data_IF_844178722181
#
_entry.id   IF_844178722181
#
_cell.length_a   1.000
_cell.length_b   1.000
_cell.length_c   1.000
_cell.angle_alpha   90.00
_cell.angle_beta   90.00
_cell.angle_gamma   90.00
#
_symmetry.space_group_name_H-M   'P 1'
#
loop_
_entity.id
_entity.type
_entity.pdbx_description
1 polymer ?
#
# COMPACT_ATOMS: atom_id res chain seq x y z
N UNK A 1 -2.98 8.52 24.83
CA UNK A 1 -2.77 8.54 23.21
C UNK A 1 -3.88 8.26 23.02
N UNK A 2 -4.88 8.64 21.63
CA UNK A 2 -6.35 8.16 21.64
C UNK A 2 -5.95 7.28 20.31
N UNK A 3 -6.16 5.84 20.40
CA UNK A 3 -6.09 4.86 19.43
C UNK A 3 -6.77 5.10 18.19
N UNK A 4 -6.21 4.99 17.18
CA UNK A 4 -6.85 5.16 16.07
C UNK A 4 -7.47 3.71 15.00
N UNK A 5 -8.40 3.84 13.93
CA UNK A 5 -8.95 2.81 13.81
C UNK A 5 -8.48 3.34 12.48
N UNK A 6 -8.35 2.17 11.02
CA UNK A 6 -7.95 2.77 10.02
C UNK A 6 -9.75 3.05 9.30
N UNK A 7 -8.98 3.95 8.42
CA UNK A 7 -9.83 4.64 7.89
C UNK A 7 -9.60 4.47 5.97
N UNK A 8 -8.33 4.38 5.60
CA UNK A 8 -8.13 4.20 4.19
C UNK A 8 -7.24 3.18 3.98
N UNK A 9 -6.90 2.51 2.68
CA UNK A 9 -5.79 1.86 2.34
C UNK A 9 -5.66 2.39 0.68
N UNK A 10 -4.47 2.31 0.06
CA UNK A 10 -4.22 3.09 -0.90
C UNK A 10 -3.03 1.90 -1.45
N UNK A 11 -2.72 1.92 -3.00
CA UNK A 11 -1.62 1.45 -3.67
C UNK A 11 -1.19 2.32 -4.25
N UNK A 12 0.37 2.72 -4.08
CA UNK A 12 1.24 3.24 -4.82
C UNK A 12 2.38 2.43 -5.37
N UNK A 13 3.45 2.49 -6.54
CA UNK A 13 4.24 1.89 -6.66
C UNK A 13 5.55 2.83 -6.69
N UNK A 14 6.75 1.85 -6.11
CA UNK A 14 8.05 2.48 -6.66
C UNK A 14 9.08 1.74 -7.58
N UNK A 15 9.59 1.73 -8.81
CA UNK A 15 10.17 1.77 -9.70
C UNK A 15 11.63 1.83 -9.32
N UNK A 16 12.24 3.14 -9.15
CA UNK A 16 13.40 2.80 -9.02
C UNK A 16 13.73 3.92 -7.85
N UNK A 17 14.68 3.67 -7.23
CA UNK A 17 14.52 4.30 -5.68
C UNK A 17 15.23 5.31 -5.73
N UNK A 18 13.44 6.53 -5.04
CA UNK A 18 13.59 7.59 -5.65
C UNK A 18 13.18 8.57 -4.23
N UNK A 19 14.17 9.85 -4.04
CA UNK A 19 14.19 10.76 -3.17
C UNK A 19 12.58 10.98 -2.94
N UNK A 20 11.87 10.84 -3.97
CA UNK A 20 10.04 11.47 -3.66
C UNK A 20 9.43 10.83 -3.54
N UNK A 21 8.17 11.12 -3.29
CA UNK A 21 7.12 9.92 -2.91
C UNK A 21 6.93 9.32 -3.81
N UNK A 22 6.04 7.88 -3.50
CA UNK A 22 5.65 7.13 -4.19
C UNK A 22 4.38 7.42 -5.12
N UNK A 23 3.96 6.86 -6.38
CA UNK A 23 3.61 7.44 -7.53
C UNK A 23 2.02 6.54 -7.20
N UNK A 24 1.14 7.10 -7.65
CA UNK A 24 0.16 6.10 -7.15
C UNK A 24 -0.11 4.51 -8.49
N UNK A 25 -0.47 3.17 -8.01
CA UNK A 25 -0.72 2.40 -8.54
C UNK A 25 -1.24 1.72 -10.27
N UNK A 26 -0.54 1.87 -11.10
CA UNK A 26 -1.25 1.63 -12.43
C UNK A 26 -0.39 2.08 -13.83
N UNK A 27 0.72 2.40 -13.06
CA UNK A 27 1.87 2.77 -14.32
C UNK A 27 2.58 1.61 -14.83
N UNK A 28 3.43 1.10 -13.89
CA UNK A 28 4.15 -0.16 -14.13
C UNK A 28 3.54 -1.19 -13.75
N UNK A 29 2.90 -1.44 -12.68
CA UNK A 29 2.16 -2.16 -12.55
C UNK A 29 0.44 -2.41 -12.85
N UNK A 30 0.32 -2.86 -13.81
CA UNK A 30 -1.10 -2.71 -14.42
C UNK A 30 -2.29 -3.22 -13.68
N UNK A 31 -2.28 -2.52 -12.66
CA UNK A 31 -3.49 -2.84 -11.79
C UNK A 31 -4.64 -2.51 -12.21
N UNK A 32 -6.10 -3.39 -11.92
CA UNK A 32 -7.53 -2.98 -12.49
C UNK A 32 -7.63 -2.04 -11.79
N UNK A 33 -8.76 -0.71 -12.19
CA UNK A 33 -9.22 0.26 -11.49
C UNK A 33 -10.47 0.00 -10.37
N UNK A 34 -10.65 -1.24 -10.12
CA UNK A 34 -11.50 -2.18 -9.04
C UNK A 34 -10.60 -2.12 -8.10
N UNK A 35 -9.31 -2.19 -7.94
CA UNK A 35 -8.44 -2.43 -6.27
C UNK A 35 -8.44 -1.52 -5.73
N UNK A 36 -9.20 0.50 -5.68
CA UNK A 36 -9.29 1.06 -5.38
C UNK A 36 -10.18 0.73 -4.42
N UNK A 37 -11.37 -0.05 -5.18
CA UNK A 37 -12.49 -0.49 -4.38
C UNK A 37 -12.70 -1.52 -3.87
N UNK A 38 -11.68 -2.28 -3.69
CA UNK A 38 -11.27 -3.42 -3.20
C UNK A 38 -10.66 -3.24 -1.90
N UNK A 39 -9.41 -2.02 -1.67
CA UNK A 39 -8.85 -1.60 -0.89
C UNK A 39 -9.48 -1.01 0.34
N UNK A 40 -10.41 0.17 -0.44
CA UNK A 40 -11.79 0.77 0.48
C UNK A 40 -12.87 -0.23 1.43
N UNK A 41 -12.85 -1.35 0.57
CA UNK A 41 -14.03 -2.42 1.29
C UNK A 41 -13.15 -3.25 2.27
N UNK A 42 -11.90 -3.53 2.12
CA UNK A 42 -11.07 -3.95 3.24
C UNK A 42 -10.51 -3.13 4.38
N UNK A 43 -10.25 -1.95 4.20
CA UNK A 43 -10.26 -0.75 5.45
C UNK A 43 -11.40 -0.70 6.05
N UNK A 44 -12.58 -0.83 5.71
CA UNK A 44 -14.19 -1.55 6.45
C UNK A 44 -13.86 -2.20 7.00
N UNK A 45 -14.07 -3.50 6.29
CA UNK A 45 -13.72 -4.88 6.82
C UNK A 45 -12.86 -4.71 8.20
N UNK A 46 -11.69 -4.17 7.94
CA UNK A 46 -11.07 -4.42 9.53
C UNK A 46 -11.75 -3.29 10.42
N UNK A 47 -12.10 -2.36 10.43
CA UNK A 47 -12.72 -1.66 10.93
C UNK A 47 -13.92 -2.17 11.82
N UNK A 48 -14.68 -2.86 11.24
CA UNK A 48 -15.67 -3.68 11.73
C UNK A 48 -15.47 -4.99 12.45
N UNK A 49 -14.02 -5.26 12.18
CA UNK A 49 -13.72 -6.32 13.19
C UNK A 49 -12.77 -5.62 14.31
N UNK A 50 -12.54 -4.34 14.45
CA UNK A 50 -11.84 -3.31 15.56
C UNK A 50 -10.67 -3.35 15.57
N UNK A 51 -10.06 -3.56 13.91
CA UNK A 51 -8.70 -3.34 13.98
C UNK A 51 -8.30 -2.16 14.27
N UNK A 52 -7.14 -1.92 15.11
CA UNK A 52 -6.23 -0.59 15.67
C UNK A 52 -5.03 -0.45 15.23
N UNK A 53 -5.15 0.66 14.40
CA UNK A 53 -3.61 0.92 13.50
C UNK A 53 -2.96 1.60 15.11
N UNK A 54 -3.18 2.27 16.10
CA UNK A 54 -2.34 2.88 17.05
C UNK A 54 -2.39 4.32 16.68
N UNK A 55 -1.63 4.84 15.88
CA UNK A 55 -0.95 6.29 15.49
C UNK A 55 -1.88 6.67 14.23
N UNK A 56 -2.02 5.77 13.63
CA UNK A 56 -2.05 6.20 12.02
C UNK A 56 -3.66 5.80 11.68
N UNK A 57 -4.13 6.02 10.76
CA UNK A 57 -5.42 5.50 10.03
C UNK A 57 -5.55 6.16 8.53
N UNK A 58 -4.43 5.95 8.08
CA UNK A 58 -4.51 5.80 6.69
C UNK A 58 -3.19 4.97 6.40
N UNK A 59 -2.98 3.57 5.51
CA UNK A 59 -2.54 2.62 4.96
C UNK A 59 -1.77 3.12 3.48
N UNK A 60 -0.71 3.27 3.31
CA UNK A 60 -0.14 3.31 1.85
C UNK A 60 0.63 1.79 1.96
N UNK A 61 0.47 1.45 0.54
CA UNK A 61 0.94 -0.02 0.49
C UNK A 61 1.68 0.19 -0.94
N UNK A 62 2.91 0.25 -1.14
CA UNK A 62 3.91 0.65 -2.12
C UNK A 62 4.63 -0.82 -3.09
N UNK A 63 3.88 -0.99 -3.84
CA UNK A 63 4.60 -2.53 -4.39
C UNK A 63 6.02 -1.44 -4.94
N UNK A 64 6.89 -2.27 -5.41
CA UNK A 64 8.25 -2.17 -5.70
C UNK A 64 9.19 -3.52 -5.78
N UNK A 65 10.00 -3.61 -6.80
CA UNK A 65 10.76 -4.61 -7.57
C UNK A 65 11.81 -4.41 -6.10
N UNK A 66 12.42 -3.32 -5.71
CA UNK A 66 13.29 -3.16 -4.85
C UNK A 66 13.58 -4.12 -3.84
N UNK A 67 12.73 -4.47 -3.19
CA UNK A 67 12.52 -5.69 -1.92
C UNK A 67 12.77 -6.86 -2.97
N UNK A 68 13.00 -7.96 -1.85
CA UNK A 68 12.58 -9.72 -1.99
C UNK A 68 11.63 -9.14 -2.58
N UNK A 69 11.02 -10.64 -3.05
CA UNK A 69 9.63 -10.71 -3.00
C UNK A 69 8.66 -11.28 -2.37
N UNK A 70 7.71 -10.71 -1.75
CA UNK A 70 6.74 -10.27 -0.49
C UNK A 70 7.18 -10.62 0.77
N UNK A 71 8.32 -9.82 0.61
CA UNK A 71 9.07 -9.31 2.08
C UNK A 71 8.00 -7.54 2.04
N UNK A 72 8.03 -7.38 3.30
CA UNK A 72 7.00 -5.94 4.14
C UNK A 72 8.24 -5.45 4.86
N UNK A 73 8.48 -3.89 4.53
CA UNK A 73 8.54 -3.45 5.00
C UNK A 73 7.85 -1.77 5.60
N UNK A 74 7.99 -1.34 6.59
CA UNK A 74 7.74 -0.09 6.86
C UNK A 74 8.45 1.13 5.95
N UNK A 75 7.94 1.55 6.19
CA UNK A 75 8.78 3.47 5.40
C UNK A 75 9.48 3.97 6.46
N UNK A 76 10.52 4.07 6.47
CA UNK A 76 11.60 5.51 7.42
C UNK A 76 10.15 7.31 7.27
N UNK A 77 10.02 7.08 6.11
CA UNK A 77 9.59 8.03 5.62
C UNK A 77 7.80 8.17 6.71
N UNK A 78 8.03 9.43 6.93
CA UNK A 78 6.89 9.63 7.61
C UNK A 78 6.25 11.44 7.19
N UNK A 79 5.54 11.41 5.95
CA UNK A 79 5.60 12.66 6.08
C UNK A 79 4.34 13.40 6.49
N UNK A 80 3.46 12.72 6.54
CA UNK A 80 2.56 13.08 8.03
C UNK A 80 2.38 11.86 9.16
N UNK A 81 2.05 12.00 10.29
CA UNK A 81 1.78 11.59 11.53
C UNK A 81 0.85 10.61 11.43
N UNK A 82 -0.43 10.79 10.51
CA UNK A 82 -2.05 10.00 10.23
C UNK A 82 -1.50 8.82 9.26
N UNK A 83 -0.38 8.48 8.85
CA UNK A 83 -0.59 8.18 7.78
C UNK A 83 1.17 7.20 7.74
N UNK A 84 1.36 5.84 6.96
CA UNK A 84 2.15 5.07 7.10
C UNK A 84 2.71 4.38 5.49
N UNK A 85 3.53 4.59 5.19
CA UNK A 85 4.13 3.54 4.03
C UNK A 85 4.84 2.39 4.30
N UNK A 86 4.62 1.25 3.32
CA UNK A 86 4.53 -0.39 3.85
C UNK A 86 5.12 -0.54 2.44
N UNK A 87 6.02 -0.83 2.13
CA UNK A 87 6.87 -1.39 0.87
C UNK A 87 6.78 -3.07 1.18
N UNK A 88 6.25 -3.53 -0.46
CA UNK A 88 6.08 -4.74 -0.45
C UNK A 88 7.24 -5.05 -1.42
N UNK A 89 7.74 -6.02 -1.50
CA UNK A 89 8.55 -6.42 -2.86
C UNK A 89 7.97 -7.17 -3.46
N UNK A 90 7.55 -7.05 -4.98
CA UNK A 90 6.24 -7.46 -5.92
C UNK A 90 7.57 -7.38 -7.35
N UNK A 91 7.81 -8.28 -8.13
CA UNK A 91 7.98 -8.02 -9.50
C UNK A 91 7.04 -7.81 -10.70
N UNK A 92 7.29 -6.97 -11.10
CA UNK A 92 6.92 -6.02 -11.98
C UNK A 92 5.99 -7.08 -13.28
N UNK A 93 6.96 -8.32 -13.28
CA UNK A 93 6.37 -9.01 -14.57
C UNK A 93 5.55 -9.83 -14.31
N UNK A 94 5.81 -10.77 -13.02
CA UNK A 94 5.23 -11.34 -12.12
C UNK A 94 3.87 -10.81 -11.67
N UNK A 95 3.89 -9.38 -11.70
CA UNK A 95 2.66 -9.31 -11.52
C UNK A 95 1.50 -8.94 -12.36
N UNK A 96 2.18 -8.84 -13.45
CA UNK A 96 1.42 -8.26 -15.07
C UNK A 96 1.09 -9.23 -15.82
N UNK A 97 1.72 -10.51 -15.23
CA UNK A 97 1.93 -11.82 -16.24
C UNK A 97 0.22 -12.90 -15.40
N UNK A 98 0.31 -12.31 -14.23
CA UNK A 98 -1.20 -12.49 -13.29
C UNK A 98 -2.29 -12.27 -13.81
N UNK A 99 -2.39 -11.03 -14.40
CA UNK A 99 -3.48 -10.71 -14.85
C UNK A 99 -3.99 -10.52 -16.55
N UNK A 100 -3.31 -11.49 -17.04
CA UNK A 100 -3.89 -12.60 -18.35
C UNK A 100 -4.65 -13.57 -18.50
N UNK A 101 -5.23 -14.21 -17.49
CA UNK A 101 -6.37 -14.71 -17.59
C UNK A 101 -7.61 -14.66 -17.44
#
# INVERSE_FOLDING_TARGET
>A
MKEKKILDIRLFEEIEGSKSLPHYAGKSYQIEKEVHSISTRFARKLREKGFITGEFDHVYIVLTPLLEEQVIMESERRPEKWMRYFYIGVSVDDANCQLSH
#
